data_IF_024559599215
#
_entry.id   IF_024559599215
#
_cell.length_a   1.000
_cell.length_b   1.000
_cell.length_c   1.000
_cell.angle_alpha   90.00
_cell.angle_beta   90.00
_cell.angle_gamma   90.00
#
_symmetry.space_group_name_H-M   'P 1'
#
loop_
_entity.id
_entity.type
_entity.pdbx_description
1 polymer ?
#
# COMPACT_ATOMS: atom_id res chain seq x y z
N UNK A 1 25.36 2.17 -16.45
CA UNK A 1 25.49 3.05 -14.87
C UNK A 1 24.48 2.29 -14.19
N UNK A 2 24.39 1.41 -13.55
CA UNK A 2 23.12 0.29 -13.16
C UNK A 2 23.06 0.73 -11.49
N UNK A 3 22.27 1.77 -11.44
CA UNK A 3 21.53 2.65 -10.40
C UNK A 3 21.15 0.98 -9.28
N UNK A 4 21.84 0.49 -8.45
CA UNK A 4 21.46 -0.54 -7.57
C UNK A 4 20.82 -0.11 -6.51
N UNK A 5 19.58 0.76 -6.90
CA UNK A 5 18.44 0.35 -6.09
C UNK A 5 17.83 -0.62 -5.25
N UNK A 6 18.79 -0.48 -4.25
CA UNK A 6 18.45 -1.84 -3.56
C UNK A 6 17.25 -1.52 -3.17
N UNK A 7 16.00 -2.41 -3.96
CA UNK A 7 15.06 -2.29 -3.55
C UNK A 7 14.73 -2.52 -1.74
N UNK A 8 13.92 -1.14 -1.58
CA UNK A 8 12.84 -1.52 -0.46
C UNK A 8 12.17 -2.60 -0.39
N UNK A 9 12.06 -3.49 0.01
CA UNK A 9 11.20 -4.95 0.31
C UNK A 9 9.62 -4.57 0.13
N UNK A 10 9.41 -4.14 -1.72
CA UNK A 10 8.28 -4.46 -2.12
C UNK A 10 7.67 -5.80 -1.53
N UNK A 11 6.29 -5.71 -1.46
CA UNK A 11 5.71 -7.11 -1.21
C UNK A 11 6.08 -7.65 -2.31
N UNK A 12 6.12 -8.76 -2.44
CA UNK A 12 6.21 -9.86 -3.62
C UNK A 12 5.02 -9.69 -4.02
N UNK A 13 4.72 -9.71 -5.38
CA UNK A 13 3.64 -9.21 -5.73
C UNK A 13 2.95 -10.19 -6.47
N UNK A 14 3.37 -11.69 -6.48
CA UNK A 14 3.23 -13.28 -6.42
C UNK A 14 1.71 -13.19 -5.29
N UNK A 15 0.22 -13.80 -6.08
CA UNK A 15 -0.87 -13.19 -5.41
C UNK A 15 -0.75 -14.90 -4.59
N UNK A 16 -0.95 -14.57 -3.42
CA UNK A 16 -0.93 -16.08 -2.63
C UNK A 16 -2.54 -16.51 -2.69
N UNK A 17 -3.63 -15.66 -3.09
CA UNK A 17 -5.10 -15.98 -3.44
C UNK A 17 -5.65 -15.70 -4.66
N UNK A 18 -6.38 -16.06 -5.52
CA UNK A 18 -6.65 -15.56 -7.13
C UNK A 18 -8.25 -15.54 -6.66
N UNK A 19 -9.12 -14.68 -6.93
CA UNK A 19 -10.77 -14.94 -7.01
C UNK A 19 -11.10 -14.22 -8.63
N UNK A 20 -11.28 -14.66 -9.20
CA UNK A 20 -12.25 -14.51 -10.53
C UNK A 20 -13.16 -14.59 -10.65
N UNK A 21 -14.14 -13.36 -10.75
CA UNK A 21 -15.09 -12.77 -10.75
C UNK A 21 -15.94 -12.09 -11.95
N UNK A 22 -15.40 -12.34 -12.74
CA UNK A 22 -15.20 -12.33 -14.40
C UNK A 22 -17.06 -12.66 -14.75
N UNK A 23 -17.78 -11.71 -15.37
CA UNK A 23 -19.39 -11.97 -15.44
C UNK A 23 -20.04 -11.94 -14.69
N UNK A 24 -19.49 -11.36 -12.88
CA UNK A 24 -20.42 -11.35 -11.82
C UNK A 24 -21.08 -10.08 -11.99
N UNK A 25 -22.39 -10.18 -12.33
CA UNK A 25 -23.52 -8.83 -12.19
C UNK A 25 -23.75 -8.10 -10.57
N UNK A 26 -25.47 -8.16 -10.29
CA UNK A 26 -25.12 -7.71 -8.79
C UNK A 26 -24.97 -8.98 -7.71
N UNK A 27 -24.45 -8.07 -6.78
CA UNK A 27 -24.53 -6.69 -6.52
C UNK A 27 -22.57 -6.52 -6.53
N UNK A 28 -22.16 -7.04 -7.32
CA UNK A 28 -20.66 -6.41 -7.78
C UNK A 28 -19.68 -7.69 -7.03
N UNK A 29 -18.21 -7.50 -7.27
CA UNK A 29 -17.36 -7.96 -6.57
C UNK A 29 -17.23 -7.56 -5.37
N UNK A 30 -17.41 -6.58 -4.69
CA UNK A 30 -16.62 -6.39 -3.00
C UNK A 30 -17.29 -7.05 -2.24
N UNK A 31 -18.60 -7.68 -2.07
CA UNK A 31 -18.94 -8.61 -0.85
C UNK A 31 -18.22 -9.87 -1.12
N UNK A 32 -17.94 -10.68 -2.37
CA UNK A 32 -17.34 -11.73 -2.72
C UNK A 32 -15.81 -11.37 -2.14
N UNK A 33 -15.08 -10.41 -2.68
CA UNK A 33 -13.79 -10.00 -2.05
C UNK A 33 -13.72 -9.46 -0.78
N UNK A 34 -14.61 -9.39 0.05
CA UNK A 34 -14.26 -9.14 1.73
C UNK A 34 -14.23 -10.68 2.09
N UNK A 35 -15.53 -11.16 1.28
CA UNK A 35 -15.60 -12.52 2.31
C UNK A 35 -13.97 -13.64 2.45
N UNK A 36 -13.60 -13.48 1.39
CA UNK A 36 -12.32 -14.18 0.46
C UNK A 36 -10.85 -12.98 1.65
N UNK A 37 -10.67 -11.99 1.44
CA UNK A 37 -9.56 -11.50 2.17
C UNK A 37 -10.11 -12.05 3.76
N UNK A 38 -11.04 -12.44 4.51
CA UNK A 38 -10.80 -13.23 5.75
C UNK A 38 -10.10 -14.11 5.89
N UNK A 39 -9.56 -15.17 4.86
CA UNK A 39 -9.35 -16.30 4.61
C UNK A 39 -7.33 -15.85 4.57
N UNK A 40 -7.39 -14.58 3.89
CA UNK A 40 -6.03 -14.19 3.24
C UNK A 40 -5.20 -13.63 4.91
N UNK A 41 -4.40 -14.00 4.94
CA UNK A 41 -3.44 -13.34 6.04
C UNK A 41 -2.68 -11.85 5.76
N UNK A 42 -2.52 -10.82 6.97
CA UNK A 42 -2.05 -9.98 7.01
C UNK A 42 -0.73 -9.54 6.11
N UNK A 43 -0.09 -8.28 5.11
CA UNK A 43 0.92 -8.25 4.27
C UNK A 43 1.19 -8.83 3.56
N UNK A 44 -0.72 -9.93 2.78
CA UNK A 44 -0.35 -10.49 1.49
C UNK A 44 -1.36 -9.98 0.63
N UNK A 45 -0.98 -10.64 -0.33
CA UNK A 45 -1.60 -10.21 -1.89
C UNK A 45 -2.21 -11.01 -2.53
N UNK A 46 -3.54 -10.46 -2.50
CA UNK A 46 -4.75 -10.88 -3.09
C UNK A 46 -4.88 -10.65 -4.60
N UNK A 47 -4.94 -12.03 -5.58
CA UNK A 47 -5.80 -10.92 -7.42
C UNK A 47 -7.28 -11.36 -7.27
N UNK A 48 -7.71 -10.28 -7.43
CA UNK A 48 -8.88 -9.89 -7.67
C UNK A 48 -8.98 -9.93 -9.71
N UNK A 49 -9.84 -10.46 -10.41
CA UNK A 49 -9.66 -10.39 -11.56
C UNK A 49 -11.68 -10.04 -11.71
N UNK A 50 -12.26 -9.24 -12.48
CA UNK A 50 -13.18 -8.89 -12.50
C UNK A 50 -13.59 -8.01 -13.94
N UNK A 51 -14.39 -8.17 -14.55
CA UNK A 51 -14.87 -7.29 -15.50
C UNK A 51 -16.19 -5.83 -14.90
N UNK A 52 -16.12 -6.12 -14.30
CA UNK A 52 -17.50 -5.44 -13.47
C UNK A 52 -17.39 -3.85 -13.69
N UNK A 53 -17.88 -3.19 -14.48
CA UNK A 53 -17.95 -1.81 -14.55
C UNK A 53 -17.82 -0.65 -13.58
N UNK A 54 -16.54 0.20 -13.66
CA UNK A 54 -16.67 1.04 -12.19
C UNK A 54 -16.00 0.05 -10.94
N UNK A 55 -15.65 -0.82 -11.17
CA UNK A 55 -15.01 -2.17 -10.13
C UNK A 55 -13.50 -0.79 -9.68
N UNK A 56 -12.69 -0.51 -10.41
CA UNK A 56 -11.63 0.27 -10.02
C UNK A 56 -11.89 1.47 -9.03
N UNK A 57 -12.54 2.08 -9.42
CA UNK A 57 -12.65 3.15 -8.19
C UNK A 57 -13.57 2.74 -7.00
N UNK A 58 -14.45 2.08 -6.77
CA UNK A 58 -15.11 1.14 -5.63
C UNK A 58 -14.08 0.42 -5.32
N UNK A 59 -12.79 -0.10 -5.42
CA UNK A 59 -11.97 -0.73 -4.85
C UNK A 59 -10.91 0.23 -3.89
N UNK A 60 -10.60 1.80 -4.95
CA UNK A 60 -9.52 2.08 -4.55
C UNK A 60 -10.68 3.02 -3.41
N UNK A 61 -11.78 3.44 -3.52
CA UNK A 61 -12.58 3.90 -2.21
C UNK A 61 -12.70 2.68 -1.01
N UNK A 62 -12.98 1.75 -1.36
CA UNK A 62 -13.33 0.67 -0.52
C UNK A 62 -12.14 0.27 0.64
N UNK A 63 -10.46 0.15 -0.47
CA UNK A 63 -9.35 -0.32 0.26
C UNK A 63 -8.40 1.29 1.28
N UNK A 64 -8.87 2.28 0.92
CA UNK A 64 -8.57 3.51 1.65
C UNK A 64 -9.39 3.22 3.14
N UNK A 65 -10.52 3.23 2.91
CA UNK A 65 -11.61 2.55 4.07
C UNK A 65 -10.96 1.77 4.93
N UNK A 66 -10.51 0.77 4.48
CA UNK A 66 -10.90 -0.19 5.17
C UNK A 66 -8.79 -0.95 5.95
N UNK A 67 -7.99 0.12 4.92
CA UNK A 67 -6.60 -0.30 5.55
C UNK A 67 -6.10 -1.28 4.36
N UNK A 68 -6.68 -1.62 3.13
CA UNK A 68 -5.77 -2.28 2.64
C UNK A 68 -5.09 -1.49 1.31
N UNK A 69 -4.55 -2.14 -0.14
CA UNK A 69 -4.29 -1.46 -0.66
C UNK A 69 -4.11 -2.10 -1.86
N UNK A 70 -4.66 -1.29 -3.06
CA UNK A 70 -4.46 -2.10 -4.39
C UNK A 70 -3.15 -1.78 -4.98
N UNK A 71 -2.06 -2.20 -5.23
CA UNK A 71 -1.31 -1.98 -5.52
C UNK A 71 -0.76 -2.01 -7.08
N UNK A 72 -1.41 -2.68 -7.95
CA UNK A 72 -0.97 -2.94 -9.25
C UNK A 72 -2.36 -3.29 -10.30
N UNK A 73 -2.54 -2.75 -11.05
CA UNK A 73 -3.83 -3.15 -12.23
C UNK A 73 -3.44 -3.77 -13.54
N UNK A 74 -3.16 -5.41 -13.53
CA UNK A 74 -3.11 -5.79 -15.28
C UNK A 74 -4.15 -5.22 -15.81
N UNK A 75 -4.31 -4.41 -16.92
CA UNK A 75 -4.84 -4.26 -17.94
C UNK A 75 -4.57 -5.07 -19.11
N UNK A 76 -3.66 -6.05 -18.99
CA UNK A 76 -3.52 -7.19 -20.56
C UNK A 76 -3.97 -8.03 -20.48
N UNK A 77 -4.54 -8.60 -19.48
CA UNK A 77 -5.89 -9.53 -20.00
C UNK A 77 -6.88 -9.69 -20.47
N UNK A 78 -7.12 -10.82 -21.83
CA UNK A 78 -8.12 -10.62 -22.56
C UNK A 78 -9.40 -10.43 -22.19
N UNK A 79 -10.00 -10.88 -21.13
CA UNK A 79 -10.93 -10.27 -20.06
C UNK A 79 -10.46 -10.13 -18.88
N UNK A 80 -11.89 -8.94 -18.78
CA UNK A 80 -11.97 -8.20 -16.84
C UNK A 80 -10.29 -7.52 -17.36
N UNK A 81 -10.02 -6.99 -15.79
CA UNK A 81 -8.65 -6.11 -15.52
C UNK A 81 -8.54 -7.00 -13.93
N UNK A 82 -6.93 -7.64 -13.78
CA UNK A 82 -6.57 -7.67 -12.90
C UNK A 82 -6.52 -6.98 -11.25
N UNK A 83 -6.62 -6.79 -10.33
CA UNK A 83 -6.19 -5.89 -9.09
C UNK A 83 -5.52 -7.09 -7.90
N UNK A 84 -4.55 -6.56 -8.09
CA UNK A 84 -3.49 -7.14 -7.27
C UNK A 84 -3.41 -6.28 -5.70
N UNK A 85 -4.02 -6.58 -4.44
CA UNK A 85 -4.57 -5.86 -3.06
C UNK A 85 -3.68 -6.29 -2.20
N UNK A 86 -3.29 -5.65 -1.68
CA UNK A 86 -2.63 -5.87 -0.01
C UNK A 86 -3.41 -6.07 0.73
N UNK A 87 -3.14 -6.97 1.94
CA UNK A 87 -4.23 -6.98 3.10
C UNK A 87 -3.83 -6.47 4.29
N UNK A 88 -3.72 -5.44 4.52
CA UNK A 88 -3.64 -4.04 5.75
C UNK A 88 -1.97 -4.20 5.58
N UNK A 89 -1.10 -4.07 7.00
CA UNK A 89 -0.36 -3.80 6.31
C UNK A 89 0.57 -4.90 6.68
N UNK A 90 2.28 -4.33 5.86
CA UNK A 90 3.14 -5.53 5.86
C UNK A 90 3.91 -5.52 7.07
N UNK A 91 3.80 -4.39 7.93
CA UNK A 91 4.60 -4.44 9.46
C UNK A 91 3.49 -3.97 10.46
N UNK A 92 4.04 -5.02 11.75
CA UNK A 92 3.06 -4.40 12.54
C UNK A 92 3.42 -2.74 12.66
N UNK A 93 2.53 -1.85 13.17
CA UNK A 93 2.67 -0.62 13.19
C UNK A 93 1.88 0.01 14.40
N UNK A 94 2.64 0.71 15.44
CA UNK A 94 2.54 1.29 16.31
C UNK A 94 1.63 3.19 16.22
N UNK A 95 1.89 3.83 15.64
CA UNK A 95 0.78 5.40 14.98
C UNK A 95 1.08 4.97 13.21
N UNK A 96 0.00 5.44 12.87
CA UNK A 96 0.06 5.80 11.41
C UNK A 96 -0.42 7.12 11.05
N UNK A 97 0.16 8.06 10.13
CA UNK A 97 0.08 8.98 9.52
C UNK A 97 -0.11 9.59 8.38
N UNK A 98 -1.02 9.99 8.24
CA UNK A 98 -1.64 10.03 6.48
C UNK A 98 -1.42 11.79 6.33
N UNK A 99 -0.68 12.01 5.33
CA UNK A 99 -0.12 13.28 5.07
C UNK A 99 -0.81 13.46 3.27
N UNK A 100 -1.65 12.41 3.07
CA UNK A 100 -2.41 12.25 1.44
C UNK A 100 -2.72 14.17 1.78
N UNK A 101 -2.47 14.47 0.42
CA UNK A 101 -2.81 16.04 -0.22
C UNK A 101 -1.46 17.32 0.59
N UNK A 102 -0.82 16.44 1.09
CA UNK A 102 -0.20 17.68 1.69
C UNK A 102 1.43 17.58 1.17
N UNK A 103 2.04 19.42 0.74
CA UNK A 103 3.02 19.41 -0.15
C UNK A 103 4.57 18.92 0.89
N UNK A 104 5.16 18.86 0.06
CA UNK A 104 6.82 18.39 0.25
C UNK A 104 6.78 19.98 1.50
N UNK A 105 8.10 19.60 2.65
CA UNK A 105 7.95 18.67 2.98
C UNK A 105 7.34 18.35 4.34
N UNK A 106 6.25 18.51 4.51
CA UNK A 106 5.28 17.90 5.02
C UNK A 106 5.58 16.43 5.42
N UNK A 107 5.29 15.42 5.00
CA UNK A 107 5.64 14.25 4.86
C UNK A 107 6.47 14.04 5.90
N UNK A 108 8.18 14.54 6.45
CA UNK A 108 9.09 13.87 6.68
C UNK A 108 9.21 14.68 8.38
N UNK A 109 8.12 15.80 8.20
CA UNK A 109 8.08 16.67 9.43
C UNK A 109 7.17 16.13 10.19
N UNK A 110 5.99 15.53 9.38
CA UNK A 110 4.90 14.71 10.41
C UNK A 110 5.43 13.67 11.24
N UNK A 111 6.51 12.99 10.23
CA UNK A 111 7.25 11.86 10.49
C UNK A 111 8.22 11.71 11.24
N UNK A 112 8.83 13.02 11.83
CA UNK A 112 9.76 13.28 12.53
C UNK A 112 8.88 13.87 14.04
N UNK A 113 7.54 14.47 14.18
CA UNK A 113 7.04 14.51 15.45
C UNK A 113 6.69 13.39 15.90
N UNK A 114 6.29 12.06 14.64
CA UNK A 114 5.48 10.77 15.41
C UNK A 114 6.37 10.07 16.20
N UNK A 115 7.96 9.95 15.34
CA UNK A 115 8.87 9.38 15.56
C UNK A 115 9.29 10.24 17.79
N UNK A 116 9.07 10.99 17.86
CA UNK A 116 9.42 11.46 19.37
C UNK A 116 8.05 10.91 20.26
N UNK A 117 7.30 10.39 19.72
CA UNK A 117 6.19 10.22 20.53
C UNK A 117 6.10 8.46 21.31
N UNK A 118 6.83 7.72 20.05
CA UNK A 118 6.58 6.33 20.08
C UNK A 118 8.41 6.11 20.81
N UNK A 119 8.58 4.65 21.34
CA UNK A 119 9.44 3.90 21.89
C UNK A 119 10.33 3.29 20.36
N UNK A 120 12.34 3.44 21.06
CA UNK A 120 13.10 2.76 20.56
C UNK A 120 12.03 1.21 19.91
N UNK A 121 12.43 0.81 18.83
CA UNK A 121 11.83 -0.47 17.90
C UNK A 121 10.58 -0.54 17.53
N UNK A 122 9.81 0.91 18.14
CA UNK A 122 8.51 0.37 17.32
C UNK A 122 8.56 1.22 16.06
N UNK A 123 7.44 0.68 15.05
CA UNK A 123 7.14 1.59 13.63
C UNK A 123 6.41 2.62 13.98
N UNK A 124 6.14 3.01 12.78
CA UNK A 124 5.18 4.05 12.36
C UNK A 124 4.90 3.41 10.73
N UNK A 125 3.90 3.91 10.05
CA UNK A 125 3.13 4.27 8.78
C UNK A 125 3.50 5.17 8.44
N UNK A 126 3.92 6.34 7.59
CA UNK A 126 3.85 7.02 7.00
C UNK A 126 3.11 6.84 5.86
N UNK A 127 1.63 7.74 5.35
CA UNK A 127 1.04 7.76 4.12
C UNK A 127 1.40 9.00 3.03
N UNK A 128 1.70 9.33 2.01
CA UNK A 128 1.64 10.17 0.94
C UNK A 128 1.82 10.10 -0.09
N UNK A 129 0.96 10.91 -1.28
CA UNK A 129 0.82 11.01 -1.85
C UNK A 129 2.16 12.17 -3.09
N UNK A 130 2.71 12.64 -2.45
CA UNK A 130 4.16 13.25 -2.72
C UNK A 130 4.91 13.00 -3.66
N UNK A 131 4.92 13.06 -5.04
CA UNK A 131 6.06 12.12 -6.01
C UNK A 131 7.35 12.31 -5.16
N UNK A 132 7.87 13.12 -4.33
CA UNK A 132 9.00 13.15 -3.68
C UNK A 132 9.72 12.66 -2.69
N UNK A 133 8.38 12.10 -1.68
CA UNK A 133 8.64 11.49 -0.52
C UNK A 133 9.30 10.37 -0.54
N UNK A 134 9.35 9.63 -1.46
CA UNK A 134 10.31 8.38 -1.27
C UNK A 134 11.85 9.05 -1.27
N UNK A 135 12.16 9.81 -1.99
CA UNK A 135 13.62 10.85 -1.77
C UNK A 135 14.02 11.27 -0.62
N UNK A 136 13.02 11.87 -0.29
CA UNK A 136 13.11 12.84 0.82
C UNK A 136 12.88 11.85 2.35
N UNK A 137 12.66 11.01 2.36
CA UNK A 137 12.31 10.08 3.53
C UNK A 137 13.58 9.10 3.28
N UNK A 138 13.96 8.48 2.66
CA UNK A 138 15.07 8.13 2.53
C UNK A 138 16.66 9.36 3.12
N UNK A 139 16.34 10.29 2.53
CA UNK A 139 17.35 10.85 3.12
C UNK A 139 17.85 11.54 4.46
N UNK A 140 15.92 11.88 4.97
CA UNK A 140 15.78 11.66 6.51
C UNK A 140 16.24 10.33 7.00
N UNK A 141 16.04 9.37 6.90
CA UNK A 141 16.23 8.07 7.21
C UNK A 141 17.54 7.72 7.55
N UNK A 142 18.80 8.49 6.69
CA UNK A 142 19.56 8.28 6.16
C UNK A 142 20.47 9.38 7.32
N UNK A 143 20.03 10.88 7.78
CA UNK A 143 20.55 11.37 8.50
C UNK A 143 20.45 11.37 10.05
N UNK A 144 18.82 10.91 10.47
CA UNK A 144 18.36 10.46 11.88
C UNK A 144 18.54 8.76 12.05
N UNK A 145 18.90 7.81 11.52
CA UNK A 145 19.15 6.86 11.87
C UNK A 145 17.96 5.95 12.20
N UNK A 146 16.90 5.95 11.76
CA UNK A 146 16.04 5.30 11.67
C UNK A 146 16.12 4.34 10.86
N UNK A 147 14.83 3.42 10.46
CA UNK A 147 15.53 1.97 9.45
C UNK A 147 14.16 2.49 8.78
N UNK A 148 13.91 2.38 7.50
CA UNK A 148 13.08 1.81 6.41
C UNK A 148 12.94 0.66 6.13
N UNK A 149 11.57 -0.20 6.87
CA UNK A 149 11.44 -1.38 6.34
C UNK A 149 10.71 -2.13 5.42
N UNK A 150 10.31 -1.28 5.14
CA UNK A 150 9.54 -1.58 4.11
C UNK A 150 8.73 0.04 3.13
N UNK A 151 8.32 0.19 1.66
CA UNK A 151 7.79 0.88 1.06
C UNK A 151 6.85 0.43 -0.08
N UNK A 152 5.48 1.02 0.24
CA UNK A 152 4.76 0.35 -1.13
C UNK A 152 4.18 1.29 -1.64
N UNK A 153 3.99 1.52 -3.39
CA UNK A 153 3.29 2.40 -3.98
C UNK A 153 1.58 1.70 -4.39
N UNK A 154 0.86 2.50 -4.58
CA UNK A 154 -0.51 2.36 -4.74
C UNK A 154 -0.49 2.45 -6.71
N UNK A 155 -1.69 2.06 -7.03
CA UNK A 155 -2.17 1.91 -8.32
C UNK A 155 -2.26 4.00 -8.94
N UNK A 156 -2.43 4.45 -7.62
CA UNK A 156 -2.82 6.28 -7.43
C UNK A 156 -1.89 6.51 -6.94
N UNK A 157 -0.69 6.38 -6.72
CA UNK A 157 1.02 6.41 -6.50
C UNK A 157 0.72 7.42 -4.89
N UNK A 158 0.00 6.25 -4.46
CA UNK A 158 0.14 6.69 -2.91
C UNK A 158 0.96 5.55 -2.20
N UNK A 159 1.98 6.46 -1.32
CA UNK A 159 3.33 5.50 -0.71
C UNK A 159 3.13 5.13 0.45
N UNK A 160 3.85 3.91 0.95
CA UNK A 160 3.30 3.79 2.51
C UNK A 160 4.33 3.68 2.85
N UNK A 161 5.22 4.00 4.02
CA UNK A 161 6.77 3.87 4.11
C UNK A 161 6.47 3.18 6.18
N UNK A 162 6.86 1.67 5.78
CA UNK A 162 7.17 1.46 7.53
C UNK A 162 8.42 1.79 7.68
N UNK A 163 8.58 2.82 9.02
CA UNK A 163 9.91 3.33 9.42
C UNK A 163 9.90 3.02 10.90
N UNK A 164 10.84 1.82 11.18
CA UNK A 164 11.73 1.47 12.55
C UNK A 164 12.17 2.87 13.28
N UNK A 165 12.00 3.34 14.33
CA UNK A 165 12.76 4.11 15.25
C UNK A 165 14.31 3.41 15.46
#
# INVERSE_FOLDING_TARGET
MTANTKTHAMPDMKPQTTLDLNGLASPGPLPALRRTLRTVEEGQVLLLISDFPGIENDLHVWAKQTNHQVLFIDRTRPRGFGFFILKGDLWPVERSVDVTGSHCPTPVLEASKTMVQIRAGQNIKLVSDCQAAPLEVNTWIKTTGHKLLAMTEDSRGVYRFYIKK
#
